data_IF_477148570693
#
_entry.id   IF_477148570693
#
_cell.length_a   1.000
_cell.length_b   1.000
_cell.length_c   1.000
_cell.angle_alpha   90.00
_cell.angle_beta   90.00
_cell.angle_gamma   90.00
#
_symmetry.space_group_name_H-M   'P 1'
#
loop_
_entity.id
_entity.type
_entity.pdbx_description
1 polymer ?
#
# COMPACT_ATOMS: atom_id res chain seq x y z
N UNK A 1 -11.62 -4.56 20.04
CA UNK A 1 -10.25 -3.72 19.71
C UNK A 1 -10.07 -3.60 18.44
N UNK A 2 -9.44 -2.26 17.98
CA UNK A 2 -9.44 -1.77 16.69
C UNK A 2 -8.46 -2.59 16.20
N UNK A 3 -8.09 -3.24 14.88
CA UNK A 3 -7.21 -4.04 14.13
C UNK A 3 -6.56 -2.74 14.00
N UNK A 4 -4.96 -3.48 13.93
CA UNK A 4 -4.00 -2.91 13.41
C UNK A 4 -3.06 -3.08 12.65
N UNK A 5 -2.62 -2.76 11.00
CA UNK A 5 -2.42 -2.27 10.13
C UNK A 5 -0.74 -1.58 10.13
N UNK A 6 0.22 -2.50 9.50
CA UNK A 6 1.48 -1.17 9.34
C UNK A 6 1.49 -1.38 7.54
N UNK A 7 1.92 -0.60 7.31
CA UNK A 7 2.64 -0.12 5.96
C UNK A 7 3.47 0.68 5.52
N UNK A 8 4.49 0.63 4.27
CA UNK A 8 5.19 1.88 3.77
C UNK A 8 4.64 2.54 2.25
N UNK A 9 4.63 3.55 2.26
CA UNK A 9 4.24 4.26 1.14
C UNK A 9 5.92 4.45 0.45
N UNK A 10 6.01 3.55 -0.28
CA UNK A 10 7.40 3.88 -1.51
C UNK A 10 6.60 4.58 -2.40
N UNK A 11 8.34 5.47 -2.18
CA UNK A 11 8.59 6.85 -3.01
C UNK A 11 9.71 6.81 -3.86
N UNK A 12 9.33 7.53 -5.09
CA UNK A 12 10.63 8.06 -5.87
C UNK A 12 10.56 9.04 -6.59
N UNK A 13 11.61 9.63 -6.95
CA UNK A 13 11.93 10.69 -8.38
C UNK A 13 11.92 10.20 -9.34
N UNK A 14 11.26 10.55 -10.47
CA UNK A 14 11.68 10.75 -11.65
C UNK A 14 11.81 12.28 -12.23
N UNK A 15 10.63 12.06 -13.14
CA UNK A 15 10.55 13.92 -13.83
C UNK A 15 9.32 14.49 -12.70
N UNK A 16 8.87 13.47 -12.10
CA UNK A 16 7.87 14.09 -10.89
C UNK A 16 7.97 13.02 -9.56
N UNK A 17 7.59 13.37 -8.26
CA UNK A 17 7.59 12.54 -7.42
C UNK A 17 6.84 11.62 -7.45
N UNK A 18 7.12 10.75 -7.42
CA UNK A 18 5.97 9.22 -7.75
C UNK A 18 6.04 8.25 -6.48
N UNK A 19 4.59 8.03 -5.98
CA UNK A 19 4.59 6.73 -5.10
C UNK A 19 3.66 5.35 -5.81
N UNK A 20 4.31 4.58 -5.38
CA UNK A 20 3.86 2.97 -5.37
C UNK A 20 2.45 3.03 -4.69
N UNK A 21 1.48 2.41 -5.40
CA UNK A 21 0.15 1.73 -5.05
C UNK A 21 -0.49 0.84 -5.22
N UNK A 22 -1.24 0.20 -4.44
CA UNK A 22 -1.13 -1.41 -5.09
C UNK A 22 -3.07 -1.44 -4.86
N UNK A 23 -3.41 -2.40 -6.40
CA UNK A 23 -5.12 -2.26 -5.75
C UNK A 23 -4.82 -3.86 -5.86
N UNK A 24 -6.17 -3.57 -4.74
CA UNK A 24 -6.41 -5.17 -3.80
C UNK A 24 -7.49 -6.34 -5.08
N UNK A 25 -6.67 -8.21 -4.84
CA UNK A 25 -7.32 -8.57 -5.63
C UNK A 25 -7.95 -8.96 -5.45
N UNK A 26 -8.86 -10.18 -5.98
CA UNK A 26 -10.21 -10.71 -5.58
C UNK A 26 -11.30 -10.08 -6.57
N UNK A 27 -12.52 -10.83 -6.51
CA UNK A 27 -13.75 -10.81 -7.53
C UNK A 27 -13.98 -9.20 -6.87
N UNK A 28 -14.41 -9.36 -5.40
CA UNK A 28 -15.12 -7.94 -5.27
C UNK A 28 -14.62 -6.87 -5.65
N UNK A 29 -13.15 -6.52 -6.30
CA UNK A 29 -12.57 -5.13 -6.31
C UNK A 29 -11.97 -5.21 -7.97
N UNK A 30 -12.48 -6.29 -8.58
CA UNK A 30 -11.79 -6.58 -10.10
C UNK A 30 -12.48 -5.41 -10.93
N UNK A 31 -13.63 -4.50 -10.76
CA UNK A 31 -13.96 -3.38 -11.69
C UNK A 31 -13.70 -1.72 -10.99
N UNK A 32 -13.02 -2.25 -9.62
CA UNK A 32 -12.94 -1.02 -8.96
C UNK A 32 -11.91 -0.26 -9.17
N UNK A 33 -11.56 1.33 -9.16
CA UNK A 33 -10.60 2.23 -9.20
C UNK A 33 -10.42 3.06 -8.21
N UNK A 34 -11.21 4.11 -8.67
CA UNK A 34 -11.33 5.03 -7.61
C UNK A 34 -11.32 4.67 -5.69
N UNK A 35 -10.55 5.16 -5.02
CA UNK A 35 -11.23 4.97 -3.75
C UNK A 35 -11.47 3.57 -3.44
N UNK A 36 -9.85 3.03 -4.05
CA UNK A 36 -9.99 1.41 -3.56
C UNK A 36 -8.38 0.92 -3.50
N UNK A 37 -7.59 1.68 -4.23
CA UNK A 37 -6.54 1.30 -4.13
C UNK A 37 -5.96 1.35 -2.56
N UNK A 38 -4.81 1.10 -2.24
CA UNK A 38 -3.87 0.97 -1.21
C UNK A 38 -2.84 1.45 -0.88
N UNK A 39 -1.79 2.12 -0.03
CA UNK A 39 -0.26 1.93 0.48
C UNK A 39 -0.30 0.11 0.84
N UNK A 40 0.45 -0.36 0.32
CA UNK A 40 1.42 -1.85 0.95
C UNK A 40 1.36 -1.99 2.01
N UNK A 41 0.35 -3.03 2.69
CA UNK A 41 0.12 -2.87 4.19
C UNK A 41 -0.68 -4.16 4.48
N UNK A 42 -0.59 -4.89 6.05
CA UNK A 42 -1.20 -5.68 6.15
C UNK A 42 -0.87 -5.76 7.93
N UNK A 43 -1.70 -6.78 8.47
CA UNK A 43 -1.79 -6.55 9.84
C UNK A 43 -0.35 -7.05 10.34
N UNK A 44 -0.59 -6.30 11.96
CA UNK A 44 0.70 -6.84 12.87
C UNK A 44 0.64 -8.02 13.51
N UNK A 45 1.25 -8.81 13.46
CA UNK A 45 1.50 -9.89 14.39
C UNK A 45 1.44 -9.49 15.79
N UNK A 46 1.04 -10.44 16.70
CA UNK A 46 0.93 -10.02 17.86
C UNK A 46 2.79 -10.35 18.45
N UNK A 47 2.86 -9.42 19.23
CA UNK A 47 4.70 -9.20 19.60
C UNK A 47 5.53 -8.47 18.49
N UNK A 48 4.95 -8.34 17.57
CA UNK A 48 5.45 -8.13 16.02
C UNK A 48 5.93 -6.00 16.12
N UNK A 49 7.20 -6.29 15.94
CA UNK A 49 7.46 -4.11 15.61
C UNK A 49 6.67 -3.83 14.56
N UNK A 50 6.29 -3.01 14.53
CA UNK A 50 5.28 -2.29 13.80
C UNK A 50 5.92 -1.89 12.25
N UNK A 51 7.20 -0.92 12.38
CA UNK A 51 8.13 -1.34 11.16
C UNK A 51 8.49 -2.77 10.55
N UNK A 52 8.92 -3.71 11.30
CA UNK A 52 9.01 -4.53 10.58
C UNK A 52 7.64 -5.54 10.16
N UNK A 53 6.81 -5.52 10.72
CA UNK A 53 5.28 -5.64 10.14
C UNK A 53 5.11 -5.15 8.84
N UNK A 54 5.23 -3.95 8.07
CA UNK A 54 5.29 -2.89 7.37
C UNK A 54 6.43 -3.70 6.91
N UNK A 55 7.76 -3.67 7.04
CA UNK A 55 8.29 -4.35 5.45
C UNK A 55 8.15 -5.65 5.58
N UNK A 56 7.54 -6.87 6.21
CA UNK A 56 7.40 -7.67 6.21
C UNK A 56 5.94 -7.82 4.72
N UNK A 57 5.16 -7.18 5.16
CA UNK A 57 4.00 -7.03 4.33
C UNK A 57 4.13 -6.45 3.01
N UNK A 58 5.15 -5.01 3.00
CA UNK A 58 5.67 -4.63 1.22
C UNK A 58 6.48 -5.70 0.69
N UNK A 59 7.21 -6.97 1.47
CA UNK A 59 7.58 -7.98 0.67
C UNK A 59 6.50 -8.82 0.17
N UNK A 60 5.59 -9.51 0.98
CA UNK A 60 4.59 -10.48 0.61
C UNK A 60 3.48 -9.96 -0.54
N UNK A 61 3.59 -8.64 -0.84
CA UNK A 61 2.15 -8.14 -1.63
C UNK A 61 2.93 -7.71 -2.96
N UNK A 62 3.85 -7.39 -2.41
CA UNK A 62 5.03 -7.29 -4.21
C UNK A 62 6.12 -8.30 -4.65
N UNK A 63 6.17 -9.40 -3.44
CA UNK A 63 6.62 -10.64 -3.90
C UNK A 63 8.22 -10.04 -4.27
N UNK A 64 8.87 -8.82 -3.58
CA UNK A 64 9.90 -8.81 -3.51
C UNK A 64 10.25 -8.20 -2.17
N UNK A 65 11.84 -8.05 -2.18
CA UNK A 65 12.48 -7.53 -1.11
C UNK A 65 13.01 -5.95 -1.76
N UNK A 66 12.58 -4.80 -0.95
CA UNK A 66 13.10 -3.63 -1.58
C UNK A 66 14.41 -3.39 -0.88
N UNK A 67 15.19 -2.62 -1.59
CA UNK A 67 16.02 -1.80 -0.77
C UNK A 67 14.89 -0.56 -0.63
N UNK A 68 15.09 -0.07 0.81
CA UNK A 68 14.19 1.28 1.26
C UNK A 68 15.73 1.83 1.64
N UNK A 69 15.53 3.18 1.78
CA UNK A 69 16.16 4.30 2.28
C UNK A 69 15.30 5.47 2.56
N UNK A 70 15.87 6.54 3.08
CA UNK A 70 15.36 7.81 4.00
C UNK A 70 13.97 7.47 4.66
N UNK A 71 13.67 6.28 5.41
CA UNK A 71 12.49 5.96 6.43
C UNK A 71 12.33 7.64 7.26
N UNK A 72 10.69 7.28 6.52
CA UNK A 72 10.12 8.90 7.33
C UNK A 72 9.07 8.22 8.14
N UNK A 73 8.45 8.30 9.33
CA UNK A 73 7.30 8.31 10.34
C UNK A 73 6.07 8.66 9.81
N UNK A 74 5.17 8.14 9.22
CA UNK A 74 4.10 9.19 8.31
C UNK A 74 2.48 8.96 9.72
N UNK A 75 3.14 8.56 11.28
CA UNK A 75 1.81 8.31 11.20
C UNK A 75 0.84 7.47 11.11
N UNK A 76 -0.10 7.94 11.76
CA UNK A 76 -1.58 6.63 11.74
C UNK A 76 -2.75 7.06 11.28
N UNK A 77 -3.49 6.91 10.61
CA UNK A 77 -4.67 6.81 10.20
C UNK A 77 -6.00 6.14 10.64
N UNK A 78 -7.48 6.18 10.66
CA UNK A 78 -8.30 5.86 11.41
C UNK A 78 -9.15 5.38 10.09
N UNK A 79 -8.96 3.75 9.46
CA UNK A 79 -10.16 3.65 8.24
C UNK A 79 -11.53 3.56 8.81
N UNK A 80 -12.24 3.44 7.94
CA UNK A 80 -14.21 3.60 7.67
C UNK A 80 -14.45 2.45 9.31
N UNK A 81 -13.73 1.22 8.81
CA UNK A 81 -14.04 0.38 9.69
C UNK A 81 -13.64 -0.10 10.90
N UNK A 82 -12.63 1.36 11.28
CA UNK A 82 -12.45 1.54 12.77
C UNK A 82 -10.81 0.84 12.69
N UNK A 83 -10.68 0.23 11.69
CA UNK A 83 -8.78 -0.17 11.70
C UNK A 83 -7.77 1.12 11.76
N UNK A 84 -6.86 0.73 12.39
CA UNK A 84 -6.12 1.71 12.73
C UNK A 84 -4.63 1.33 11.58
N UNK A 85 -4.12 2.19 11.24
CA UNK A 85 -2.84 1.82 9.73
C UNK A 85 -2.00 3.01 10.04
N UNK A 86 -0.66 2.41 10.39
CA UNK A 86 0.54 3.12 10.84
C UNK A 86 1.09 2.70 9.64
N UNK A 87 2.05 3.51 9.05
CA UNK A 87 2.83 4.13 7.52
C UNK A 87 4.27 4.64 7.50
N UNK A 88 4.94 4.01 7.13
CA UNK A 88 6.62 5.06 6.92
C UNK A 88 6.42 5.08 5.46
N UNK A 89 7.28 6.17 5.39
CA UNK A 89 7.48 6.55 4.14
C UNK A 89 8.92 5.92 3.50
N UNK A 90 9.04 5.80 2.23
CA UNK A 90 10.74 5.13 1.91
C UNK A 90 11.19 5.49 0.84
N UNK A 91 12.13 5.83 0.03
CA UNK A 91 12.56 5.76 -0.52
C UNK A 91 12.55 4.64 -1.35
N UNK A 92 12.55 4.11 -2.69
CA UNK A 92 12.69 3.29 -3.29
C UNK A 92 12.30 2.65 -4.58
N UNK A 93 12.67 1.87 -5.39
CA UNK A 93 12.18 1.52 -6.73
C UNK A 93 11.68 -0.13 -6.45
N UNK A 94 10.75 -0.22 -7.41
CA UNK A 94 10.10 -1.39 -7.69
C UNK A 94 9.45 -1.32 -9.21
N UNK A 95 9.51 -3.00 -10.36
CA UNK A 95 9.12 -2.60 -11.22
C UNK A 95 7.87 -3.40 -11.27
N UNK A 96 6.70 -2.79 -11.59
CA UNK A 96 4.94 -2.92 -11.60
C UNK A 96 4.93 -4.56 -12.42
N UNK A 97 5.89 -4.61 -13.56
CA UNK A 97 5.92 -6.09 -14.11
C UNK A 97 5.71 -6.94 -13.24
N UNK A 98 6.87 -7.28 -12.59
CA UNK A 98 7.19 -7.95 -11.51
C UNK A 98 6.54 -8.73 -10.58
N UNK A 99 5.56 -7.49 -9.92
CA UNK A 99 4.46 -8.26 -8.92
C UNK A 99 4.31 -9.44 -8.87
N UNK A 100 4.44 -10.05 -7.81
CA UNK A 100 4.37 -11.62 -7.64
C UNK A 100 3.58 -11.24 -6.17
N UNK A 101 2.24 -11.36 -5.77
CA UNK A 101 1.66 -11.05 -4.26
C UNK A 101 1.44 -12.44 -3.82
N UNK A 102 1.69 -12.42 -2.67
CA UNK A 102 0.62 -13.65 -2.00
C UNK A 102 -0.67 -13.85 -2.58
N UNK A 103 -1.30 -15.01 -2.03
CA UNK A 103 -2.80 -15.31 -2.68
C UNK A 103 -3.31 -15.58 -1.25
N UNK A 104 -4.73 -15.63 -1.54
CA UNK A 104 -5.95 -15.68 -0.28
C UNK A 104 -6.93 -16.52 -0.90
N UNK A 105 -7.15 -17.32 -0.43
CA UNK A 105 -8.97 -18.35 -0.46
C UNK A 105 -9.97 -17.56 -0.23
N UNK A 106 -10.87 -18.11 -1.02
CA UNK A 106 -12.09 -17.55 -0.82
C UNK A 106 -13.37 -18.62 -1.57
N UNK A 107 -14.15 -18.81 -0.76
CA UNK A 107 -15.05 -19.32 -1.95
C UNK A 107 -15.73 -18.60 -3.09
N UNK A 108 -15.87 -19.04 -3.93
CA UNK A 108 -16.11 -18.27 -5.14
C UNK A 108 -16.66 -19.37 -6.51
N UNK A 109 -17.88 -18.87 -6.98
CA UNK A 109 -19.05 -17.88 -6.98
C UNK A 109 -19.50 -18.17 -5.38
N UNK A 110 -20.32 -16.82 -4.77
CA UNK A 110 -21.15 -17.11 -4.07
C UNK A 110 -22.10 -18.49 -3.57
N UNK A 111 -21.47 -19.11 -2.51
CA UNK A 111 -22.34 -20.55 -2.07
C UNK A 111 -22.31 -21.48 -3.12
N UNK A 112 -20.96 -21.55 -3.81
CA UNK A 112 -20.84 -22.59 -4.85
C UNK A 112 -20.56 -23.79 -3.53
N UNK A 113 -19.81 -23.79 -3.06
CA UNK A 113 -18.32 -25.06 -2.34
C UNK A 113 -17.65 -24.93 -2.66
N UNK A 114 -17.04 -24.12 -3.73
CA UNK A 114 -15.77 -23.56 -4.89
C UNK A 114 -14.93 -23.04 -4.43
N UNK A 115 -13.69 -23.58 -3.84
CA UNK A 115 -12.86 -22.56 -3.00
C UNK A 115 -11.76 -21.96 -3.88
N UNK A 116 -11.68 -20.67 -4.42
CA UNK A 116 -10.47 -20.27 -5.25
C UNK A 116 -9.68 -19.29 -4.67
N UNK A 117 -8.37 -19.58 -5.19
CA UNK A 117 -7.16 -18.76 -5.08
C UNK A 117 -6.91 -17.20 -6.06
N UNK A 118 -7.37 -16.21 -5.00
CA UNK A 118 -6.75 -14.87 -5.89
C UNK A 118 -5.47 -13.94 -4.86
N UNK A 119 -4.94 -13.54 -6.00
CA UNK A 119 -3.96 -12.98 -5.44
C UNK A 119 -4.58 -11.49 -4.53
N UNK A 120 -3.37 -11.57 -3.30
CA UNK A 120 -3.54 -10.39 -2.50
C UNK A 120 -3.92 -8.83 -2.99
N UNK A 121 -2.59 -8.66 -4.11
CA UNK A 121 -2.66 -7.39 -5.10
C UNK A 121 -2.46 -7.78 -5.95
N UNK A 122 -3.77 -7.06 -7.23
CA UNK A 122 -3.36 -8.22 -8.86
C UNK A 122 -2.44 -6.77 -9.57
N UNK A 123 -2.53 -5.70 -9.20
CA UNK A 123 -1.60 -4.46 -9.72
C UNK A 123 -1.01 -3.48 -8.95
N UNK A 124 0.17 -2.91 -9.04
CA UNK A 124 1.24 -1.84 -8.73
C UNK A 124 1.49 -0.92 -9.84
N UNK A 125 1.05 0.78 -9.18
CA UNK A 125 1.71 1.17 -10.13
C UNK A 125 2.27 2.47 -8.91
N UNK A 126 3.03 2.98 -10.23
CA UNK A 126 3.96 4.08 -9.81
C UNK A 126 2.70 5.53 -10.29
N UNK A 127 2.11 6.36 -9.02
CA UNK A 127 0.92 7.35 -9.78
C UNK A 127 2.02 8.95 -8.81
N UNK A 128 1.86 9.83 -9.68
CA UNK A 128 1.92 10.74 -8.50
C UNK A 128 1.08 11.27 -7.81
N UNK A 129 1.31 12.23 -6.84
CA UNK A 129 0.01 12.79 -5.94
C UNK A 129 -1.06 12.82 -5.85
N UNK A 130 -1.34 13.41 -6.73
CA UNK A 130 -2.76 13.89 -6.97
C UNK A 130 -3.46 12.54 -7.59
N UNK A 131 -2.74 11.66 -8.57
CA UNK A 131 -3.51 10.25 -8.77
C UNK A 131 -3.40 9.44 -7.50
N UNK A 132 -2.89 9.39 -6.96
CA UNK A 132 -2.54 8.82 -5.54
C UNK A 132 -3.82 9.20 -4.88
N UNK A 133 -4.15 10.27 -4.98
CA UNK A 133 -5.19 10.47 -3.75
C UNK A 133 -6.44 10.30 -4.28
N UNK A 134 -6.66 10.21 -5.16
CA UNK A 134 -8.13 9.86 -6.00
C UNK A 134 -8.41 8.43 -6.08
N UNK A 135 -6.67 7.41 -6.01
CA UNK A 135 -6.74 6.13 -6.16
C UNK A 135 -7.24 5.24 -4.64
N UNK A 136 -6.46 6.20 -3.88
CA UNK A 136 -6.15 5.62 -2.55
C UNK A 136 -8.08 5.49 -1.45
N UNK A 137 -8.14 4.61 -0.55
CA UNK A 137 -8.75 4.70 0.15
C UNK A 137 -8.53 6.04 0.88
N UNK A 138 -10.27 6.71 1.18
CA UNK A 138 -9.85 7.95 1.25
C UNK A 138 -9.68 8.47 2.43
N UNK A 139 -9.12 7.26 3.77
CA UNK A 139 -8.21 7.39 5.06
C UNK A 139 -7.23 7.53 4.51
N UNK A 140 -6.39 6.93 3.77
CA UNK A 140 -4.85 6.85 3.31
C UNK A 140 -4.74 8.01 2.64
N UNK A 141 -5.48 9.09 1.78
CA UNK A 141 -4.18 10.06 1.94
C UNK A 141 -3.79 10.97 2.01
N UNK A 142 -4.16 10.75 3.66
CA UNK A 142 -3.32 11.94 4.72
C UNK A 142 -1.52 11.53 4.65
N UNK A 143 -1.66 10.01 4.16
CA UNK A 143 -0.47 9.75 4.37
C UNK A 143 0.62 10.28 2.77
N UNK A 144 -0.14 10.37 1.82
CA UNK A 144 0.33 11.28 0.83
C UNK A 144 0.87 12.52 1.07
N UNK A 145 -0.68 13.28 2.32
CA UNK A 145 0.15 14.63 2.58
C UNK A 145 1.23 15.03 3.25
N UNK A 146 1.16 13.82 4.48
CA UNK A 146 2.40 13.87 5.35
C UNK A 146 3.88 13.49 4.75
N UNK A 147 3.59 13.14 3.77
CA UNK A 147 4.79 12.25 2.95
C UNK A 147 5.44 13.65 1.89
N UNK A 148 4.55 14.12 1.49
CA UNK A 148 4.97 15.88 0.40
C UNK A 148 5.11 16.62 1.98
N UNK A 149 4.60 17.10 2.99
CA UNK A 149 5.53 17.80 4.17
C UNK A 149 7.02 17.28 4.35
N UNK A 150 7.64 16.32 4.16
CA UNK A 150 9.02 16.09 4.53
C UNK A 150 10.05 15.65 3.53
N UNK A 151 9.47 15.49 2.18
CA UNK A 151 9.94 15.23 1.12
C UNK A 151 9.76 16.18 -0.10
N UNK A 152 10.79 16.95 -0.55
CA UNK A 152 10.69 17.95 -1.66
C UNK A 152 10.73 17.33 -2.62
N UNK A 153 9.86 17.57 -3.54
CA UNK A 153 10.12 17.46 -5.16
C UNK A 153 10.95 17.50 -5.59
N UNK A 154 11.73 17.46 -7.16
CA UNK A 154 12.53 17.65 -7.90
C UNK A 154 12.08 18.75 -8.78
N UNK A 155 13.59 19.75 -8.31
CA UNK A 155 13.16 21.05 -9.45
C UNK A 155 12.15 21.86 -8.36
N UNK A 156 12.22 21.99 -7.42
CA UNK A 156 11.50 22.81 -6.31
C UNK A 156 13.00 23.73 -5.51
N UNK A 157 14.12 23.48 -6.03
CA UNK A 157 15.08 24.54 -5.28
C UNK A 157 15.00 25.84 -5.72
N UNK A 158 15.49 26.25 -4.90
CA UNK A 158 15.34 28.17 -5.35
C UNK A 158 16.80 28.66 -5.41
#
# INVERSE_FOLDING_TARGET
MAKRSAGILVYRERAALEVLVVHPGGPFWAKRDAASWSIPKGEVDDGEEPLAAARRELGEELGATLELSDLVDLGEVRQKAGKVVRAWGARGDFDPGALASNTFEMEWPPRSGQRRAFPEVDRAAWVEPAEARRLLLPAQTAFVDRLLEVVEPVGQEQ
#
